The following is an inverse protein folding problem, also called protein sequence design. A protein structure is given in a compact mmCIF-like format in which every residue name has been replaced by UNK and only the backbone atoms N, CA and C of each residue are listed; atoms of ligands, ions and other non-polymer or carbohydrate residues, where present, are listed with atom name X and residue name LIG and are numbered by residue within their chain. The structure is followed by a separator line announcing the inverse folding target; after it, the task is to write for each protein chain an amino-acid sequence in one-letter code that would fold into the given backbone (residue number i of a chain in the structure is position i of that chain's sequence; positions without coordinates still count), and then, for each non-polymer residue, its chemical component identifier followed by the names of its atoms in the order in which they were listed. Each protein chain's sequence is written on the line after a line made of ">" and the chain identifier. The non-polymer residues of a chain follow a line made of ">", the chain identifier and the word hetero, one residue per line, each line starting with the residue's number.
data_IF_160829985640
#
_entry.id   IF_160829985640
#
_cell.length_a   1.000
_cell.length_b   1.000
_cell.length_c   1.000
_cell.angle_alpha   90.00
_cell.angle_beta   90.00
_cell.angle_gamma   90.00
#
_symmetry.space_group_name_H-M   'P 1'
#
loop_
_entity.id
_entity.type
_entity.pdbx_description
1 polymer ?
#
# COMPACT_ATOMS: atom_id res chain seq x y z
N UNK A 1 -53.48 -7.82 -36.32
CA UNK A 1 -52.55 -6.24 -36.47
C UNK A 1 -52.72 -5.18 -35.98
N UNK A 2 -51.68 -5.06 -34.66
CA UNK A 2 -50.06 -4.93 -34.92
C UNK A 2 -49.57 -4.08 -33.43
N UNK A 3 -48.92 -4.86 -32.95
CA UNK A 3 -47.78 -4.77 -31.59
C UNK A 3 -46.81 -3.80 -32.36
N UNK A 4 -46.60 -3.17 -31.39
CA UNK A 4 -45.16 -2.82 -30.97
C UNK A 4 -45.00 -2.33 -29.71
N UNK A 5 -43.67 -2.91 -29.45
CA UNK A 5 -43.33 -3.01 -27.64
C UNK A 5 -42.59 -1.64 -28.34
N UNK A 6 -42.25 -0.86 -27.42
CA UNK A 6 -41.14 0.55 -27.11
C UNK A 6 -41.43 0.51 -25.58
N UNK A 7 -40.04 -0.01 -24.96
CA UNK A 7 -39.40 0.66 -24.17
C UNK A 7 -39.84 2.19 -23.59
N UNK A 8 -39.47 2.08 -22.25
CA UNK A 8 -38.84 3.30 -21.99
C UNK A 8 -38.38 2.58 -20.58
N UNK A 9 -37.11 2.21 -20.08
CA UNK A 9 -36.38 2.35 -19.03
C UNK A 9 -36.58 3.72 -18.26
N UNK A 10 -36.79 3.60 -17.73
CA UNK A 10 -36.41 4.87 -16.13
C UNK A 10 -35.12 4.24 -15.72
N UNK A 11 -34.24 4.09 -16.38
CA UNK A 11 -32.96 4.59 -15.89
C UNK A 11 -32.81 5.47 -15.72
N UNK A 12 -33.14 6.55 -14.38
CA UNK A 12 -33.33 7.81 -14.28
C UNK A 12 -32.05 8.42 -14.13
N UNK A 13 -31.84 9.63 -14.45
CA UNK A 13 -30.08 9.54 -14.93
C UNK A 13 -29.64 10.12 -13.22
N UNK A 14 -30.59 9.89 -12.49
CA UNK A 14 -29.59 9.77 -10.83
C UNK A 14 -29.24 8.69 -10.54
N UNK A 15 -29.76 7.76 -11.21
CA UNK A 15 -29.46 5.94 -10.49
C UNK A 15 -27.67 5.83 -11.08
N UNK A 16 -27.55 6.83 -12.33
CA UNK A 16 -26.18 6.69 -12.59
C UNK A 16 -24.94 7.70 -12.06
N UNK A 17 -25.58 9.02 -11.30
CA UNK A 17 -24.93 10.10 -10.72
C UNK A 17 -24.27 9.39 -8.66
N UNK A 18 -25.29 8.28 -8.48
CA UNK A 18 -25.23 7.84 -7.37
C UNK A 18 -24.17 6.99 -7.16
N UNK A 19 -24.09 5.81 -8.72
CA UNK A 19 -22.81 5.54 -8.65
C UNK A 19 -21.32 5.67 -8.48
N UNK A 20 -21.05 7.18 -8.60
CA UNK A 20 -19.95 7.55 -8.58
C UNK A 20 -19.10 7.59 -6.77
N UNK A 21 -20.26 7.61 -5.77
CA UNK A 21 -19.92 7.55 -4.66
C UNK A 21 -19.41 6.64 -3.98
N UNK A 22 -19.23 5.03 -4.34
CA UNK A 22 -19.02 4.10 -4.02
C UNK A 22 -17.42 3.72 -4.50
N UNK A 23 -16.31 3.47 -3.43
CA UNK A 23 -15.13 3.40 -3.60
C UNK A 23 -14.83 2.11 -5.02
N UNK A 24 -14.63 2.48 -5.90
CA UNK A 24 -15.03 1.13 -7.17
C UNK A 24 -14.02 0.54 -6.40
N UNK A 25 -14.14 -1.06 -6.74
CA UNK A 25 -13.77 -1.75 -5.75
C UNK A 25 -12.62 -2.54 -6.33
N UNK A 26 -12.13 -2.15 -7.90
CA UNK A 26 -10.89 -2.18 -8.38
C UNK A 26 -9.79 -1.72 -7.15
N UNK A 27 -10.24 -0.44 -6.51
CA UNK A 27 -9.00 0.57 -6.29
C UNK A 27 -9.31 -0.27 -4.64
N UNK A 28 -9.65 -0.49 -4.43
CA UNK A 28 -9.43 -0.86 -2.68
C UNK A 28 -9.13 -2.07 -2.79
N UNK A 29 -8.90 -3.12 -4.31
CA UNK A 29 -8.71 -4.49 -4.04
C UNK A 29 -6.84 -4.29 -4.88
N UNK A 30 -6.63 -3.23 -5.17
CA UNK A 30 -5.10 -3.16 -5.81
C UNK A 30 -4.64 -2.08 -4.65
N UNK A 31 -4.96 -1.53 -3.59
CA UNK A 31 -4.23 -1.60 -2.93
C UNK A 31 -4.30 -2.22 -1.48
N UNK A 32 -5.16 -3.26 -1.38
CA UNK A 32 -5.21 -4.09 -0.38
C UNK A 32 -3.67 -5.25 -0.92
N UNK A 33 -3.97 -5.77 -2.45
CA UNK A 33 -3.18 -6.01 -3.18
C UNK A 33 -1.60 -5.96 -3.00
N UNK A 34 -1.42 -4.03 -3.65
CA UNK A 34 -0.05 -4.02 -2.80
C UNK A 34 0.68 -3.48 -1.43
N UNK A 35 -0.75 -3.46 -0.95
CA UNK A 35 -0.39 -4.02 0.76
C UNK A 35 0.61 -5.32 1.29
N UNK A 36 -0.23 -6.30 0.53
CA UNK A 36 0.23 -7.95 0.75
C UNK A 36 1.37 -7.80 -0.03
N UNK A 37 1.83 -7.25 -0.59
CA UNK A 37 3.16 -7.47 -1.74
C UNK A 37 4.34 -6.77 -1.09
N UNK A 38 3.95 -5.52 -0.22
CA UNK A 38 4.72 -4.45 0.87
C UNK A 38 5.20 -5.12 1.65
N UNK A 39 4.06 -5.93 3.01
CA UNK A 39 4.21 -6.90 3.81
C UNK A 39 5.32 -8.41 3.08
N UNK A 40 5.14 -8.65 2.21
CA UNK A 40 5.65 -9.90 1.02
C UNK A 40 7.25 -9.52 1.29
N UNK A 41 7.53 -8.32 1.00
CA UNK A 41 8.86 -7.83 0.67
C UNK A 41 9.76 -7.42 2.03
N UNK A 42 9.01 -6.72 2.92
CA UNK A 42 9.64 -6.42 4.24
C UNK A 42 9.79 -7.91 5.51
N UNK A 43 8.93 -8.77 4.75
CA UNK A 43 9.75 -10.63 5.67
C UNK A 43 10.64 -10.70 5.05
N UNK A 44 11.29 -10.49 3.94
CA UNK A 44 12.41 -10.98 2.90
C UNK A 44 13.80 -10.19 3.75
N UNK A 45 13.66 -9.14 4.77
CA UNK A 45 14.61 -8.65 5.84
C UNK A 45 14.41 -8.70 6.87
N UNK A 46 15.66 -9.09 7.89
CA UNK A 46 15.62 -8.99 9.18
C UNK A 46 15.08 -8.64 10.02
N UNK A 47 14.29 -9.01 11.10
CA UNK A 47 13.63 -8.75 12.25
C UNK A 47 13.98 -6.78 12.59
N UNK A 48 14.88 -6.67 12.76
CA UNK A 48 15.43 -5.43 12.98
C UNK A 48 15.54 -4.64 11.63
N UNK A 49 15.69 -4.87 10.35
CA UNK A 49 15.92 -4.09 9.29
C UNK A 49 14.13 -3.81 8.97
N UNK A 50 13.08 -4.89 9.06
CA UNK A 50 11.83 -4.35 9.06
C UNK A 50 10.43 -4.00 10.20
N UNK A 51 10.94 -3.82 11.18
CA UNK A 51 10.70 -3.11 11.86
C UNK A 51 10.92 -2.16 12.24
N UNK A 52 12.73 -1.00 11.60
CA UNK A 52 12.51 0.31 11.70
C UNK A 52 12.13 0.86 10.33
N UNK A 53 12.23 0.10 9.38
CA UNK A 53 11.86 0.21 7.98
C UNK A 53 9.78 0.81 8.68
N UNK A 54 9.31 -0.63 8.85
CA UNK A 54 8.04 -0.36 9.65
C UNK A 54 7.72 1.03 9.99
N UNK A 55 7.88 1.12 10.81
CA UNK A 55 8.23 2.60 12.01
C UNK A 55 8.72 3.33 11.22
N UNK A 56 9.67 3.84 10.24
CA UNK A 56 9.69 4.66 9.90
C UNK A 56 9.18 5.10 8.94
N UNK A 57 8.44 4.33 7.79
CA UNK A 57 7.34 4.72 6.48
C UNK A 57 5.70 4.77 7.39
N UNK A 58 5.59 3.98 8.54
CA UNK A 58 4.68 4.01 8.89
C UNK A 58 3.50 2.82 8.50
N UNK A 59 4.60 1.95 7.86
CA UNK A 59 3.86 0.88 7.54
C UNK A 59 3.52 -0.20 8.66
N UNK A 60 1.93 -0.80 8.71
CA UNK A 60 1.29 -1.72 9.57
C UNK A 60 1.58 -1.07 11.19
N UNK A 61 1.22 0.79 11.15
CA UNK A 61 1.93 1.49 12.31
C UNK A 61 0.98 2.94 12.61
N UNK A 62 0.63 3.02 13.35
CA UNK A 62 -0.62 4.43 13.60
C UNK A 62 0.33 5.48 12.71
N UNK A 63 1.35 5.80 12.77
CA UNK A 63 2.46 6.79 12.02
C UNK A 63 3.35 6.49 12.30
N UNK A 64 4.23 7.30 11.29
CA UNK A 64 5.63 7.08 10.82
C UNK A 64 6.36 7.89 12.46
N UNK A 65 7.24 7.17 12.30
CA UNK A 65 8.53 7.83 12.98
C UNK A 65 10.01 8.52 12.75
N UNK A 66 10.41 9.38 13.60
CA UNK A 66 11.39 9.59 13.25
C UNK A 66 12.71 9.00 13.30
N UNK A 67 13.70 9.17 13.17
CA UNK A 67 15.21 8.48 13.49
C UNK A 67 15.70 8.16 14.39
N UNK A 68 15.21 9.40 15.77
CA UNK A 68 15.62 9.61 16.84
C UNK A 68 14.39 8.64 17.26
N UNK A 69 13.33 8.88 17.42
CA UNK A 69 12.40 8.22 18.40
C UNK A 69 12.34 6.36 18.04
N UNK A 70 12.54 6.05 17.16
CA UNK A 70 13.20 4.62 16.56
C UNK A 70 14.29 4.43 17.41
N UNK A 71 15.22 5.50 17.74
CA UNK A 71 16.64 5.06 17.81
C UNK A 71 16.37 4.57 20.02
N UNK A 72 15.59 6.21 20.11
CA UNK A 72 14.91 5.66 21.63
C UNK A 72 14.34 4.54 21.73
N UNK A 73 13.59 3.80 21.01
CA UNK A 73 12.92 2.81 21.48
C UNK A 73 13.21 1.19 20.87
N UNK A 74 14.61 1.39 20.80
CA UNK A 74 15.34 0.04 20.22
C UNK A 74 17.12 0.62 20.89
N UNK A 75 17.05 1.06 21.57
CA UNK A 75 18.00 1.31 22.35
C UNK A 75 19.26 1.93 21.65
N UNK A 76 18.79 2.48 20.64
CA UNK A 76 20.24 2.85 19.11
C UNK A 76 20.46 4.27 19.15
N UNK A 77 21.57 4.70 18.43
CA UNK A 77 21.74 5.91 17.87
C UNK A 77 21.13 5.80 16.53
N UNK A 78 20.85 7.66 16.44
CA UNK A 78 20.24 8.12 15.56
C UNK A 78 21.06 7.36 13.97
N UNK A 79 22.17 7.42 14.27
CA UNK A 79 22.94 6.81 12.69
C UNK A 79 23.07 5.71 12.68
N UNK A 80 22.80 4.85 13.62
CA UNK A 80 22.82 3.25 13.61
C UNK A 80 21.45 3.07 12.72
N UNK A 81 19.92 3.63 13.45
CA UNK A 81 18.74 3.71 12.85
C UNK A 81 18.72 4.42 11.01
N UNK A 82 19.92 4.77 10.57
CA UNK A 82 19.91 5.13 9.64
C UNK A 82 20.31 3.76 8.70
N UNK A 83 21.79 3.60 9.08
CA UNK A 83 22.32 2.56 8.59
C UNK A 83 21.61 1.00 8.51
N UNK A 84 20.45 0.88 9.43
CA UNK A 84 20.01 -0.36 9.31
C UNK A 84 18.82 0.33 8.39
N UNK A 85 18.24 1.04 8.31
CA UNK A 85 17.28 1.59 7.28
C UNK A 85 17.67 1.89 5.52
N UNK A 86 19.20 2.17 5.38
CA UNK A 86 19.75 1.98 4.04
C UNK A 86 20.07 0.52 3.62
N UNK A 87 20.54 -0.07 4.69
CA UNK A 87 21.05 -1.39 4.84
C UNK A 87 19.47 -2.56 3.97
N UNK A 88 17.83 -2.11 5.09
CA UNK A 88 17.34 -2.73 4.68
C UNK A 88 16.55 -2.17 3.27
N UNK A 89 16.36 -1.11 2.43
CA UNK A 89 16.13 -0.29 1.44
C UNK A 89 17.11 -0.89 0.21
N UNK A 90 18.07 -0.75 0.84
CA UNK A 90 19.43 -1.75 -0.21
C UNK A 90 18.62 -3.10 -0.79
N UNK A 91 18.73 -3.95 0.24
CA UNK A 91 18.07 -5.24 -0.08
C UNK A 91 16.94 -4.84 -0.45
N UNK A 92 15.96 -4.69 -0.41
CA UNK A 92 14.99 -4.67 -0.75
C UNK A 92 14.97 -4.03 -2.19
N UNK A 93 15.74 -3.16 -2.70
CA UNK A 93 15.69 -2.98 -4.51
C UNK A 93 16.76 -3.89 -5.27
N UNK A 94 17.34 -5.12 -4.33
CA UNK A 94 18.11 -6.14 -4.94
C UNK A 94 17.00 -8.06 -4.88
N UNK A 95 16.22 -7.67 -4.02
CA UNK A 95 14.98 -8.74 -4.22
C UNK A 95 14.54 -9.20 -5.33
N UNK A 96 14.11 -9.89 -5.99
CA UNK A 96 12.86 -10.28 -6.97
C UNK A 96 11.87 -9.41 -6.73
N UNK A 97 10.87 -9.34 -5.62
CA UNK A 97 10.13 -8.45 -5.19
C UNK A 97 9.73 -7.18 -6.29
N UNK A 98 11.15 -6.79 -5.69
CA UNK A 98 10.99 -5.22 -6.37
C UNK A 98 10.31 -5.59 -7.85
N UNK A 99 10.60 -6.38 -8.58
CA UNK A 99 9.89 -6.36 -10.10
C UNK A 99 8.24 -6.50 -9.72
N UNK A 100 8.02 -7.12 -9.02
CA UNK A 100 6.50 -7.03 -8.89
C UNK A 100 6.05 -5.99 -8.29
N UNK A 101 6.60 -5.04 -6.73
CA UNK A 101 6.23 -3.78 -6.48
C UNK A 101 6.69 -2.41 -7.99
N UNK A 102 7.06 -2.94 -8.56
CA UNK A 102 7.10 -1.90 -9.58
C UNK A 102 5.79 -1.48 -10.39
N UNK A 103 5.11 -3.08 -10.58
CA UNK A 103 3.71 -2.97 -11.25
C UNK A 103 3.37 -1.91 -10.76
N UNK A 104 2.68 -1.61 -9.66
CA UNK A 104 2.19 -0.53 -8.92
C UNK A 104 2.31 0.38 -9.72
N UNK A 105 3.62 0.93 -10.07
CA UNK A 105 3.96 2.42 -10.27
C UNK A 105 3.39 3.44 -11.82
N UNK A 106 2.73 2.29 -12.46
CA UNK A 106 2.56 2.71 -13.81
C UNK A 106 3.65 2.91 -14.90
#
# INVERSE_FOLDING_TARGET
>A
MDAPFREGETSNLYDVIKSEESPRPDADLIKNSLTLEVNRALETLSDKEEQVIRHFYGISVKHPKSLQEIGDAFGLTRERVRQIREKGIRKLRHTSKNKVLKTYLG
#
